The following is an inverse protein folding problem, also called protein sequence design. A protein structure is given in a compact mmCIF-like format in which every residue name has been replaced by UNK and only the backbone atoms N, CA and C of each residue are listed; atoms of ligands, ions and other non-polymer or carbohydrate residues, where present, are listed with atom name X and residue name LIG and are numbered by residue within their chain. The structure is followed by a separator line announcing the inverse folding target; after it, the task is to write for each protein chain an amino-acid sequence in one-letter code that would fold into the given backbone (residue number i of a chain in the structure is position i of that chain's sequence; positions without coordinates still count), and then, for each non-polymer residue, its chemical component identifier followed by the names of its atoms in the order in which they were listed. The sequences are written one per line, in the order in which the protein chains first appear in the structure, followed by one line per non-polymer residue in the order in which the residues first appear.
data_IF_606991293621
#
_entry.id   IF_606991293621
#
_cell.length_a   1.000
_cell.length_b   1.000
_cell.length_c   1.000
_cell.angle_alpha   90.00
_cell.angle_beta   90.00
_cell.angle_gamma   90.00
#
_symmetry.space_group_name_H-M   'P 1'
#
loop_
_entity.id
_entity.type
_entity.pdbx_description
1 polymer ?
#
# COMPACT_ATOMS: atom_id res chain seq x y z
N UNK A 1 -76.12 -22.52 -27.09
CA UNK A 1 -75.56 -21.96 -28.59
C UNK A 1 -75.04 -20.72 -28.85
N UNK A 2 -73.91 -20.77 -29.05
CA UNK A 2 -73.29 -19.27 -29.44
C UNK A 2 -73.12 -17.88 -29.04
N UNK A 3 -72.48 -17.00 -28.76
CA UNK A 3 -72.52 -15.32 -28.34
C UNK A 3 -71.68 -15.12 -28.08
N UNK A 4 -70.49 -15.25 -28.94
CA UNK A 4 -69.03 -13.98 -29.12
C UNK A 4 -68.80 -13.05 -28.21
N UNK A 5 -67.54 -12.86 -27.57
CA UNK A 5 -66.72 -12.02 -26.92
C UNK A 5 -66.28 -11.09 -27.26
N UNK A 6 -65.65 -10.16 -26.13
CA UNK A 6 -64.95 -8.93 -26.61
C UNK A 6 -63.69 -9.13 -25.70
N UNK A 7 -62.90 -8.81 -25.83
CA UNK A 7 -61.72 -8.80 -25.06
C UNK A 7 -61.05 -7.48 -25.38
N UNK A 8 -60.83 -6.87 -23.82
CA UNK A 8 -60.38 -5.93 -23.19
C UNK A 8 -58.73 -5.87 -22.37
N UNK A 9 -57.75 -5.67 -23.02
CA UNK A 9 -56.29 -5.84 -22.42
C UNK A 9 -55.77 -5.52 -21.63
N UNK A 10 -55.06 -6.55 -20.99
CA UNK A 10 -54.33 -5.71 -19.05
C UNK A 10 -53.62 -4.88 -19.58
N UNK A 11 -53.67 -3.54 -18.99
CA UNK A 11 -52.94 -2.40 -18.62
C UNK A 11 -51.91 -2.82 -18.10
N UNK A 12 -50.65 -3.36 -18.04
CA UNK A 12 -49.61 -3.52 -16.68
C UNK A 12 -49.38 -2.32 -16.52
N UNK A 13 -49.81 -1.46 -15.13
CA UNK A 13 -49.26 -0.53 -14.55
C UNK A 13 -47.80 -0.74 -13.99
N UNK A 14 -46.98 0.07 -15.01
CA UNK A 14 -45.37 0.07 -14.48
C UNK A 14 -45.44 0.51 -12.67
N UNK A 15 -44.51 -0.49 -12.28
CA UNK A 15 -44.25 -0.11 -10.40
C UNK A 15 -43.79 1.17 -10.86
N UNK A 16 -43.69 1.73 -9.78
CA UNK A 16 -43.02 2.89 -9.74
C UNK A 16 -41.36 2.68 -8.98
N UNK A 17 -40.50 3.62 -8.94
CA UNK A 17 -39.60 2.97 -8.84
C UNK A 17 -39.20 3.11 -7.24
N UNK A 18 -38.59 1.91 -7.04
CA UNK A 18 -38.44 1.94 -5.33
C UNK A 18 -37.77 3.04 -4.63
N UNK A 19 -38.94 3.00 -3.77
CA UNK A 19 -38.32 4.59 -2.57
C UNK A 19 -37.15 4.27 -2.28
N UNK A 20 -35.97 5.02 -3.00
CA UNK A 20 -34.78 5.00 -1.58
C UNK A 20 -35.50 5.53 -0.89
N UNK A 21 -35.15 4.42 0.07
CA UNK A 21 -34.99 4.64 2.16
C UNK A 21 -33.99 5.39 1.74
N UNK A 22 -34.26 6.50 3.13
CA UNK A 22 -33.65 7.30 3.52
C UNK A 22 -32.60 6.71 4.27
N UNK A 23 -31.39 6.85 4.48
CA UNK A 23 -30.47 6.30 5.11
C UNK A 23 -30.33 7.53 6.07
N UNK A 24 -31.53 7.55 6.66
CA UNK A 24 -31.44 8.25 8.69
C UNK A 24 -30.91 7.28 9.09
N UNK A 25 -29.69 8.09 9.90
CA UNK A 25 -29.22 7.55 10.78
C UNK A 25 -28.25 6.92 11.41
N UNK A 26 -27.06 7.19 11.60
CA UNK A 26 -26.14 6.20 11.78
C UNK A 26 -26.49 4.33 12.02
N UNK A 27 -25.68 3.69 11.36
CA UNK A 27 -26.21 2.00 11.51
C UNK A 27 -25.37 2.07 12.42
N UNK A 28 -26.03 1.88 13.69
CA UNK A 28 -25.40 1.54 15.05
C UNK A 28 -24.43 0.11 13.88
N UNK A 29 -23.31 0.49 14.79
CA UNK A 29 -21.73 -0.74 14.90
C UNK A 29 -22.49 -1.55 15.07
N UNK A 30 -22.54 -2.44 14.30
CA UNK A 30 -23.51 -4.09 14.78
C UNK A 30 -23.25 -4.40 16.36
N UNK A 31 -23.72 -5.19 16.78
CA UNK A 31 -23.95 -6.18 17.82
C UNK A 31 -22.55 -6.49 18.33
N UNK A 32 -21.62 -6.56 17.47
CA UNK A 32 -20.02 -7.58 17.82
C UNK A 32 -19.16 -5.68 17.96
N UNK A 33 -19.55 -4.48 17.63
CA UNK A 33 -18.88 -3.72 17.58
C UNK A 33 -19.07 -2.55 18.54
N UNK A 34 -20.63 -3.19 19.26
CA UNK A 34 -20.77 -1.94 21.09
C UNK A 34 -19.93 -2.53 21.83
N UNK A 35 -18.80 -2.16 21.96
CA UNK A 35 -18.11 -2.03 23.42
C UNK A 35 -19.28 -2.33 24.33
N UNK A 36 -18.82 -3.35 25.21
CA UNK A 36 -20.24 -4.14 26.30
C UNK A 36 -21.25 -4.63 25.94
N UNK A 37 -21.39 -5.28 24.53
CA UNK A 37 -22.58 -6.15 24.13
C UNK A 37 -22.25 -7.68 24.66
N UNK A 38 -21.16 -7.64 24.92
CA UNK A 38 -20.59 -9.13 25.69
C UNK A 38 -20.27 -9.28 26.90
N UNK A 39 -21.70 -8.93 27.33
CA UNK A 39 -21.61 -9.50 28.90
C UNK A 39 -21.03 -8.39 29.76
N UNK A 40 -21.38 -7.94 31.13
CA UNK A 40 -21.38 -6.59 31.75
C UNK A 40 -19.43 -6.97 32.53
N UNK A 41 -18.63 -6.49 31.39
CA UNK A 41 -17.85 -6.46 31.97
C UNK A 41 -17.06 -5.63 33.44
N UNK A 42 -16.14 -6.08 34.09
CA UNK A 42 -15.25 -4.59 35.09
C UNK A 42 -15.07 -3.82 34.52
N UNK A 43 -15.06 -2.87 35.29
CA UNK A 43 -13.91 -1.62 34.83
C UNK A 43 -12.37 -2.17 34.47
N UNK A 44 -11.82 -3.09 34.97
CA UNK A 44 -10.76 -3.66 35.21
C UNK A 44 -10.78 -4.53 33.50
N UNK A 45 -11.43 -5.32 33.53
CA UNK A 45 -11.79 -6.03 31.82
C UNK A 45 -12.06 -4.93 30.84
N UNK A 46 -12.62 -3.94 31.17
CA UNK A 46 -13.11 -3.29 30.05
C UNK A 46 -11.30 -2.13 29.49
N UNK A 47 -11.07 -2.20 30.92
CA UNK A 47 -9.02 -1.48 30.73
C UNK A 47 -8.30 -2.34 29.66
N UNK A 48 -8.39 -3.58 30.25
CA UNK A 48 -7.78 -4.63 29.50
C UNK A 48 -8.15 -4.36 28.00
N UNK A 49 -9.33 -5.09 28.03
CA UNK A 49 -9.85 -5.16 26.68
C UNK A 49 -9.63 -3.68 25.65
N UNK A 50 -9.96 -2.42 26.45
CA UNK A 50 -9.15 -1.53 25.34
C UNK A 50 -7.64 -1.15 25.57
N UNK A 51 -6.83 -1.62 26.36
CA UNK A 51 -5.19 -1.63 26.50
C UNK A 51 -5.04 -2.53 25.34
N UNK A 52 -6.02 -3.65 24.75
CA UNK A 52 -5.36 -4.90 23.98
C UNK A 52 -5.68 -4.50 22.90
N UNK A 53 -7.01 -3.89 22.66
CA UNK A 53 -7.41 -3.61 21.29
C UNK A 53 -6.35 -1.95 20.52
N UNK A 54 -5.99 -1.00 22.16
CA UNK A 54 -5.25 -0.42 21.11
C UNK A 54 -3.63 -0.82 20.60
N UNK A 55 -3.38 -1.86 21.67
CA UNK A 55 -2.47 -2.20 21.03
C UNK A 55 -2.28 -3.19 19.75
N UNK A 56 -3.01 -3.63 19.76
CA UNK A 56 -3.83 -4.48 17.95
C UNK A 56 -3.47 -3.36 16.90
N UNK A 57 -4.36 -2.21 17.33
CA UNK A 57 -4.68 -0.96 16.44
C UNK A 57 -2.81 -0.61 16.02
N UNK A 58 -2.22 -0.33 17.46
CA UNK A 58 -0.86 0.01 17.07
C UNK A 58 -0.02 -0.42 16.08
N UNK A 59 0.03 -1.92 16.51
CA UNK A 59 0.80 -2.77 15.45
C UNK A 59 0.29 -2.78 13.63
N UNK A 60 -1.01 -2.76 13.84
CA UNK A 60 -1.74 -2.83 12.49
C UNK A 60 -1.18 -1.64 11.81
N UNK A 61 -1.69 -0.55 12.50
CA UNK A 61 -1.03 1.10 12.10
C UNK A 61 0.91 0.99 11.83
N UNK A 62 1.21 0.36 12.32
CA UNK A 62 2.73 0.24 11.93
C UNK A 62 2.96 -0.35 11.04
N UNK A 63 2.01 -1.64 11.00
CA UNK A 63 2.58 -2.58 9.98
C UNK A 63 2.00 -2.07 8.37
N UNK A 64 0.96 -0.93 8.25
CA UNK A 64 0.58 -0.54 7.16
C UNK A 64 1.41 0.50 7.06
N UNK A 65 2.09 1.31 7.72
CA UNK A 65 2.88 1.98 7.68
C UNK A 65 4.10 1.93 6.77
N UNK A 66 4.96 0.55 7.44
CA UNK A 66 6.39 -0.19 6.74
C UNK A 66 5.69 -0.59 5.60
N UNK A 67 4.56 -1.02 5.14
CA UNK A 67 3.92 -1.35 3.77
C UNK A 67 3.92 -0.37 2.60
N UNK A 68 3.49 1.29 3.28
CA UNK A 68 3.52 2.00 2.70
C UNK A 68 4.47 2.83 2.40
N UNK A 69 5.48 2.67 2.97
CA UNK A 69 7.31 3.33 2.77
C UNK A 69 7.84 2.03 1.87
N UNK A 70 7.33 0.59 1.67
CA UNK A 70 7.80 -0.05 0.94
C UNK A 70 7.31 0.34 -0.72
N UNK A 71 6.37 0.35 -0.66
CA UNK A 71 5.34 0.75 -2.29
C UNK A 71 5.85 2.20 -2.35
N UNK A 72 5.96 3.03 -1.89
CA UNK A 72 6.55 4.19 -2.21
C UNK A 72 8.52 4.10 -2.59
N UNK A 73 8.91 2.84 -1.93
CA UNK A 73 10.22 2.83 -2.54
C UNK A 73 10.43 2.18 -3.75
N UNK A 74 9.30 0.98 -3.95
CA UNK A 74 9.19 0.47 -5.42
C UNK A 74 8.63 1.31 -6.70
N UNK A 75 7.90 2.34 -5.94
CA UNK A 75 7.19 3.47 -7.07
C UNK A 75 8.71 4.09 -7.64
N UNK A 76 9.05 4.94 -6.25
CA UNK A 76 10.46 5.69 -7.51
C UNK A 76 11.26 4.59 -7.79
N UNK A 77 11.80 3.15 -7.47
CA UNK A 77 12.42 2.35 -8.31
C UNK A 77 12.15 2.17 -9.95
N UNK A 78 10.31 2.01 -10.25
CA UNK A 78 10.09 1.93 -11.10
C UNK A 78 9.94 2.96 -11.99
N UNK A 79 10.06 4.39 -11.70
CA UNK A 79 10.10 5.72 -12.11
C UNK A 79 11.51 5.81 -12.89
N UNK A 80 12.51 5.36 -11.99
CA UNK A 80 13.91 5.61 -12.36
C UNK A 80 13.48 4.83 -13.65
N UNK A 81 13.65 2.96 -13.09
CA UNK A 81 13.85 2.07 -14.12
C UNK A 81 13.34 2.25 -15.74
N UNK A 82 12.11 2.90 -15.51
CA UNK A 82 11.05 3.36 -16.96
C UNK A 82 11.94 4.57 -17.73
N UNK A 83 12.63 5.46 -16.95
CA UNK A 83 13.51 6.62 -17.43
C UNK A 83 14.54 5.91 -18.22
N UNK A 84 14.94 5.32 -17.41
CA UNK A 84 16.15 4.33 -17.99
C UNK A 84 16.29 3.58 -19.71
N UNK A 85 14.79 2.98 -19.18
CA UNK A 85 14.45 1.85 -20.61
C UNK A 85 13.96 2.90 -21.31
N UNK A 86 13.53 4.14 -21.06
CA UNK A 86 13.57 4.54 -22.80
C UNK A 86 14.69 5.54 -23.05
N UNK A 87 15.64 5.81 -22.74
CA UNK A 87 17.03 6.20 -22.81
C UNK A 87 17.66 5.26 -23.97
N UNK A 88 17.77 3.79 -22.86
CA UNK A 88 17.93 2.83 -23.82
C UNK A 88 17.33 2.24 -24.72
N UNK A 89 16.21 2.57 -24.99
CA UNK A 89 15.52 2.30 -26.43
C UNK A 89 15.47 3.65 -27.50
N UNK A 90 15.50 5.02 -27.10
CA UNK A 90 16.15 5.65 -27.44
C UNK A 90 17.72 5.33 -28.42
N UNK A 91 18.39 5.15 -27.71
CA UNK A 91 19.78 4.54 -28.37
C UNK A 91 19.47 3.36 -28.92
N UNK A 92 18.89 2.70 -29.17
CA UNK A 92 18.89 0.76 -29.72
C UNK A 92 18.22 1.46 -31.01
N UNK A 93 17.10 2.26 -31.05
CA UNK A 93 16.19 3.00 -32.41
C UNK A 93 17.53 3.88 -32.95
N UNK A 94 18.16 4.43 -32.73
CA UNK A 94 19.02 5.28 -33.29
C UNK A 94 20.60 4.15 -33.72
N UNK A 95 20.58 3.62 -33.09
CA UNK A 95 21.49 2.64 -33.51
C UNK A 95 21.14 1.77 -34.76
N UNK A 96 20.00 1.64 -34.95
CA UNK A 96 19.49 0.51 -35.88
C UNK A 96 19.12 1.59 -36.87
N UNK A 97 18.72 2.73 -37.08
CA UNK A 97 18.39 3.83 -38.12
C UNK A 97 20.13 3.96 -38.76
N UNK A 98 21.21 3.90 -37.93
CA UNK A 98 22.38 4.14 -38.29
C UNK A 98 23.04 2.63 -39.45
N UNK A 99 22.53 1.68 -38.66
CA UNK A 99 23.10 0.41 -39.57
C UNK A 99 22.33 -0.30 -40.57
N UNK A 100 20.96 0.27 -40.89
CA UNK A 100 19.73 0.33 -42.04
C UNK A 100 20.19 0.65 -43.36
N UNK A 101 20.26 -0.62 -44.00
CA UNK A 101 20.07 -0.34 -45.82
C UNK A 101 18.97 0.11 -46.18
N UNK A 102 17.69 0.26 -46.11
CA UNK A 102 16.68 0.69 -46.31
C UNK A 102 16.23 1.81 -45.85
N UNK A 103 15.77 2.70 -46.68
CA UNK A 103 15.53 4.15 -46.20
C UNK A 103 14.53 3.98 -45.13
N UNK A 104 13.43 3.64 -45.78
CA UNK A 104 12.39 3.22 -45.22
C UNK A 104 12.26 3.29 -43.59
N UNK A 105 13.24 1.78 -43.33
CA UNK A 105 13.72 1.35 -42.47
C UNK A 105 14.33 2.36 -41.21
N UNK A 106 15.31 3.10 -41.73
CA UNK A 106 16.14 3.96 -41.34
C UNK A 106 15.08 5.33 -40.62
N UNK A 107 14.09 5.91 -41.72
CA UNK A 107 13.23 7.12 -41.41
C UNK A 107 12.55 6.37 -39.97
N UNK A 108 11.67 4.98 -40.37
CA UNK A 108 10.88 4.66 -39.06
C UNK A 108 11.69 4.49 -37.99
N UNK A 109 12.97 4.11 -37.83
CA UNK A 109 13.63 3.82 -36.85
C UNK A 109 13.89 5.04 -36.12
N UNK A 110 14.42 6.26 -36.79
CA UNK A 110 14.36 7.57 -36.62
C UNK A 110 13.80 8.07 -35.22
N UNK A 111 12.30 7.80 -36.26
CA UNK A 111 10.93 8.00 -35.59
C UNK A 111 10.62 7.56 -34.14
N UNK A 112 11.05 6.59 -34.22
CA UNK A 112 10.86 5.53 -32.98
C UNK A 112 12.46 5.97 -32.04
N UNK A 113 13.23 6.48 -32.19
CA UNK A 113 14.23 6.98 -31.33
C UNK A 113 13.71 8.35 -30.81
N UNK A 114 12.90 9.41 -31.75
CA UNK A 114 12.97 10.16 -30.97
C UNK A 114 11.52 9.78 -30.18
N UNK A 115 10.72 9.45 -30.67
CA UNK A 115 8.93 9.14 -29.55
C UNK A 115 9.88 8.89 -28.36
N UNK A 116 11.20 8.00 -27.94
CA UNK A 116 11.48 7.71 -26.68
C UNK A 116 12.43 8.41 -26.38
N UNK A 117 13.08 9.47 -26.56
CA UNK A 117 13.68 10.20 -25.92
C UNK A 117 12.48 11.04 -25.93
N UNK A 118 11.57 11.61 -26.36
CA UNK A 118 9.77 12.50 -25.26
C UNK A 118 9.61 11.61 -24.42
N UNK A 119 9.33 10.59 -24.56
CA UNK A 119 9.22 9.67 -23.38
C UNK A 119 9.99 9.93 -22.27
N UNK A 120 11.11 9.59 -22.67
CA UNK A 120 12.17 9.60 -21.59
C UNK A 120 12.15 11.27 -20.63
N UNK A 121 12.02 12.37 -21.38
CA UNK A 121 11.66 13.43 -20.98
C UNK A 121 10.75 14.05 -20.70
N UNK A 122 9.26 13.46 -20.79
CA UNK A 122 8.23 13.25 -20.01
C UNK A 122 8.31 12.93 -18.75
N UNK A 123 8.75 11.57 -18.94
CA UNK A 123 9.26 10.50 -17.41
C UNK A 123 9.98 11.40 -16.16
N UNK A 124 10.97 11.97 -17.16
CA UNK A 124 11.72 12.72 -16.16
C UNK A 124 11.25 14.15 -15.73
N UNK A 125 10.44 14.57 -16.55
CA UNK A 125 10.17 16.14 -15.95
C UNK A 125 8.44 15.52 -14.88
N UNK A 126 8.40 14.39 -14.97
CA UNK A 126 6.89 14.45 -14.23
C UNK A 126 7.97 13.66 -12.72
N UNK A 127 8.84 12.88 -12.80
CA UNK A 127 9.85 12.47 -11.47
C UNK A 127 10.32 14.01 -11.05
N UNK A 128 10.40 14.86 -11.22
CA UNK A 128 11.31 16.14 -11.11
C UNK A 128 9.89 17.05 -10.63
N UNK A 129 8.80 17.01 -10.99
CA UNK A 129 7.36 17.94 -10.71
C UNK A 129 7.15 17.47 -9.49
N UNK A 130 8.03 16.00 -8.78
CA UNK A 130 6.85 15.18 -7.95
C UNK A 130 7.85 15.42 -6.58
N UNK A 131 9.13 15.63 -6.88
CA UNK A 131 10.08 16.24 -6.06
C UNK A 131 11.08 15.79 -5.80
N UNK A 132 11.58 14.76 -6.63
CA UNK A 132 12.49 13.93 -6.70
C UNK A 132 13.60 14.52 -7.76
N UNK A 133 13.79 15.63 -8.43
CA UNK A 133 14.99 16.10 -9.18
C UNK A 133 16.22 16.41 -8.56
N UNK A 134 16.34 16.16 -7.24
CA UNK A 134 17.59 15.61 -6.73
C UNK A 134 18.14 14.00 -6.86
N UNK A 135 17.14 13.56 -7.65
CA UNK A 135 17.36 11.83 -7.43
C UNK A 135 18.07 11.84 -8.80
N UNK A 136 19.55 11.69 -9.62
CA UNK A 136 20.21 11.10 -10.35
C UNK A 136 20.95 10.11 -10.37
N UNK A 137 20.72 9.15 -10.75
CA UNK A 137 21.38 7.99 -10.14
C UNK A 137 22.81 7.88 -10.95
N UNK A 138 23.66 7.70 -10.29
CA UNK A 138 24.95 8.59 -10.99
C UNK A 138 25.29 7.29 -11.05
N UNK A 139 26.44 7.50 -12.30
CA UNK A 139 27.35 6.03 -13.02
C UNK A 139 27.46 5.31 -11.51
N UNK A 140 26.99 3.57 -11.60
CA UNK A 140 28.20 3.29 -10.74
C UNK A 140 27.19 2.87 -9.09
N UNK A 141 26.56 4.00 -9.19
CA UNK A 141 25.74 3.76 -8.15
C UNK A 141 24.51 2.38 -8.00
N UNK A 142 23.68 1.96 -7.26
CA UNK A 142 22.60 1.07 -6.74
C UNK A 142 21.48 1.93 -6.64
N UNK A 143 20.04 1.51 -6.74
CA UNK A 143 19.05 2.05 -6.39
C UNK A 143 18.61 2.07 -5.18
N UNK A 144 19.47 0.88 -4.31
CA UNK A 144 19.64 0.57 -3.23
C UNK A 144 20.51 1.51 -1.99
N UNK A 145 21.47 1.86 -2.48
CA UNK A 145 21.76 3.04 -2.01
C UNK A 145 21.00 4.17 -1.88
N UNK A 146 20.57 5.09 -2.81
CA UNK A 146 19.65 5.85 -2.30
C UNK A 146 18.46 5.66 -1.25
N UNK A 147 18.03 4.15 -1.70
CA UNK A 147 16.63 4.12 -0.34
C UNK A 147 17.61 3.96 0.52
N UNK A 148 18.62 3.63 0.91
CA UNK A 148 19.14 3.22 2.15
C UNK A 148 19.27 5.03 2.75
N UNK A 149 19.84 5.81 2.01
CA UNK A 149 19.89 7.22 2.36
C UNK A 149 18.68 7.85 2.69
N UNK A 150 17.34 7.42 2.10
CA UNK A 150 16.28 7.66 2.37
C UNK A 150 15.48 7.22 3.67
N UNK A 151 16.06 5.99 3.66
CA UNK A 151 15.24 5.60 5.48
C UNK A 151 16.19 6.18 6.37
N UNK A 152 17.78 7.07 6.21
CA UNK A 152 18.13 7.40 7.15
C UNK A 152 18.19 8.88 6.88
N UNK A 153 17.51 9.33 6.39
CA UNK A 153 17.39 10.76 5.96
C UNK A 153 15.77 11.19 7.46
N UNK A 154 16.20 12.51 8.31
CA UNK A 154 16.04 12.82 9.56
C UNK A 154 14.31 12.67 9.22
N UNK A 155 14.07 13.37 7.81
CA UNK A 155 12.16 13.45 7.34
C UNK A 155 11.47 12.32 7.07
N UNK A 156 12.24 11.61 7.30
CA UNK A 156 11.62 10.02 6.62
C UNK A 156 11.87 9.21 8.08
N UNK A 157 12.93 9.30 8.87
CA UNK A 157 12.98 8.54 10.50
C UNK A 157 11.48 8.93 10.93
N UNK A 158 10.43 7.77 11.25
CA UNK A 158 10.04 7.96 12.18
C UNK A 158 10.30 8.14 13.86
N UNK A 159 10.42 8.89 14.61
CA UNK A 159 10.93 8.52 15.86
C UNK A 159 10.44 7.90 16.65
N UNK A 160 9.09 7.37 16.63
CA UNK A 160 8.24 6.62 17.39
C UNK A 160 8.98 5.19 17.30
N UNK A 161 9.40 4.67 16.15
CA UNK A 161 9.70 3.42 15.76
C UNK A 161 11.33 2.92 16.43
N UNK A 162 12.45 4.44 16.44
CA UNK A 162 13.31 3.62 17.42
C UNK A 162 13.16 3.56 18.44
N UNK A 163 12.23 4.20 19.34
CA UNK A 163 11.69 3.71 20.87
C UNK A 163 11.09 2.59 20.59
N UNK A 164 11.47 1.11 20.31
CA UNK A 164 11.27 0.30 20.80
C UNK A 164 11.85 -0.01 21.84
N UNK A 165 11.00 -0.38 22.93
CA UNK A 165 11.90 -0.58 24.23
C UNK A 165 12.98 -2.15 24.23
N UNK A 166 14.16 -1.75 24.10
CA UNK A 166 15.00 -2.65 24.65
C UNK A 166 14.97 -2.60 25.76
N UNK A 167 15.25 -4.34 25.89
CA UNK A 167 15.35 -5.06 27.25
C UNK A 167 14.41 -5.14 27.81
N UNK A 168 13.27 -5.91 28.14
CA UNK A 168 12.60 -6.62 29.38
C UNK A 168 12.80 -8.22 29.40
N UNK A 169 14.38 -8.48 29.66
CA UNK A 169 14.74 -9.83 29.48
C UNK A 169 15.89 -9.53 30.98
N UNK A 170 16.02 -10.26 31.71
CA UNK A 170 17.22 -9.92 32.99
C UNK A 170 17.11 -8.83 33.71
N UNK A 171 16.88 -8.68 34.68
CA UNK A 171 17.72 -9.68 35.82
C UNK A 171 16.90 -9.24 37.55
N UNK A 172 16.66 -10.65 38.00
CA UNK A 172 16.53 -10.69 39.81
C UNK A 172 15.86 -12.47 39.80
N UNK A 173 17.23 -13.43 39.99
CA UNK A 173 17.10 -14.10 40.62
C UNK A 173 17.64 -13.86 41.82
N UNK A 174 16.67 -14.92 42.94
CA UNK A 174 17.54 -14.78 44.38
C UNK A 174 17.39 -16.45 44.41
N UNK A 175 18.40 -17.49 44.65
CA UNK A 175 18.97 -18.32 45.24
C UNK A 175 17.76 -18.99 46.43
N UNK A 176 17.45 -19.82 46.11
CA UNK A 176 17.10 -20.38 47.33
C UNK A 176 17.73 -22.17 47.31
N UNK A 177 18.53 -22.53 48.05
CA UNK A 177 18.96 -23.86 48.28
C UNK A 177 18.13 -24.55 49.18
N UNK A 178 17.15 -25.69 49.08
CA UNK A 178 16.57 -25.94 49.83
C UNK A 178 17.11 -27.53 49.84
N UNK A 179 18.16 -28.41 50.33
CA UNK A 179 18.27 -29.70 50.42
C UNK A 179 17.38 -30.26 51.42
N UNK A 180 16.25 -31.08 50.53
CA UNK A 180 15.50 -32.06 51.89
C UNK A 180 15.53 -33.07 51.23
N UNK A 181 16.13 -34.26 51.71
CA UNK A 181 16.32 -35.44 51.91
C UNK A 181 15.02 -36.12 53.11
N UNK A 182 14.13 -36.64 52.44
CA UNK A 182 13.49 -37.50 53.02
C UNK A 182 12.82 -38.32 52.19
N UNK A 183 13.17 -39.54 51.96
CA UNK A 183 12.65 -40.60 53.22
C UNK A 183 11.67 -41.54 52.81
N UNK A 184 12.26 -43.15 52.36
CA UNK A 184 11.02 -44.57 52.34
C UNK A 184 12.17 -45.37 53.03
N UNK A 185 11.59 -45.74 54.04
CA UNK A 185 12.26 -46.90 54.91
C UNK A 185 10.96 -47.97 54.14
#
# INVERSE_FOLDING_TARGET
LHGVGSLKKKGKKRSDPATIGKSSEHSKDGWIWTVGAAGKLTEKELKEWVSESDRVQWFRAEAEMHRWQEEWEIKQADFMRCIRTFHKMSDVWSALAKSSLRDGHAVYARKKAIMFAEMARRAQDQFNDAGYAHRVLEEGKILADYIQIDREHPDNIIPQLLLSPTSASADEAPQELSSEDDASD
#
